data_IF_620879768311
#
_entry.id   IF_620879768311
#
_cell.length_a   1.000
_cell.length_b   1.000
_cell.length_c   1.000
_cell.angle_alpha   90.00
_cell.angle_beta   90.00
_cell.angle_gamma   90.00
#
_symmetry.space_group_name_H-M   'P 1'
#
loop_
_entity.id
_entity.type
_entity.pdbx_description
1 polymer ?
#
# COMPACT_ATOMS: atom_id res chain seq x y z
N UNK A 1 8.30 -1.68 -7.69
CA UNK A 1 6.80 -0.82 -7.06
C UNK A 1 6.73 -1.23 -5.99
N UNK A 2 6.29 -0.48 -4.57
CA UNK A 2 5.98 -0.74 -3.46
C UNK A 2 5.31 -2.27 -3.01
N UNK A 3 4.65 -2.69 -3.89
CA UNK A 3 4.24 -3.90 -4.31
C UNK A 3 4.92 -5.16 -4.22
N UNK A 4 5.80 -4.65 -5.08
CA UNK A 4 7.13 -6.09 -4.66
C UNK A 4 7.54 -5.95 -3.86
N UNK A 5 8.32 -4.51 -2.72
CA UNK A 5 8.50 -5.04 -1.51
C UNK A 5 8.12 -5.64 -0.99
N UNK A 6 6.91 -5.81 -0.86
CA UNK A 6 5.70 -6.73 0.52
C UNK A 6 6.05 -7.95 0.12
N UNK A 7 5.66 -8.09 -1.33
CA UNK A 7 6.09 -9.95 -1.79
C UNK A 7 7.22 -10.28 -1.28
N UNK A 8 8.44 -9.71 -1.82
CA UNK A 8 9.59 -10.20 -1.49
C UNK A 8 9.91 -10.28 0.32
N UNK A 9 9.50 -9.28 1.23
CA UNK A 9 9.48 -9.32 2.57
C UNK A 9 8.19 -10.53 2.95
N UNK A 10 7.42 -10.70 2.31
CA UNK A 10 5.94 -11.79 2.77
C UNK A 10 6.63 -13.40 2.49
N UNK A 11 7.51 -13.28 1.64
CA UNK A 11 8.66 -14.69 0.75
C UNK A 11 9.76 -14.69 2.09
N UNK A 12 9.72 -13.79 2.15
CA UNK A 12 11.02 -14.10 3.51
C UNK A 12 11.08 -14.52 5.09
N UNK A 13 9.57 -14.27 5.14
CA UNK A 13 8.88 -14.50 7.03
C UNK A 13 8.45 -15.91 6.33
N UNK A 14 8.65 -16.67 7.23
CA UNK A 14 8.36 -17.96 8.00
C UNK A 14 7.28 -17.60 8.76
N UNK A 15 5.77 -17.57 8.42
CA UNK A 15 4.72 -18.13 9.31
C UNK A 15 4.90 -18.91 10.49
N UNK A 16 4.64 -18.44 11.92
CA UNK A 16 3.99 -19.75 12.75
C UNK A 16 3.19 -20.60 12.54
N UNK A 17 3.29 -21.97 13.11
CA UNK A 17 2.27 -22.96 12.41
C UNK A 17 1.08 -22.87 12.51
N UNK A 18 0.25 -21.70 13.53
CA UNK A 18 -0.78 -21.25 13.61
C UNK A 18 -1.82 -20.36 13.08
N UNK A 19 -0.63 -19.61 12.53
CA UNK A 19 -1.02 -17.92 11.70
C UNK A 19 -1.06 -18.66 9.73
N UNK A 20 -2.19 -17.85 9.74
CA UNK A 20 -2.19 -17.90 7.96
C UNK A 20 -1.92 -16.72 7.04
N UNK A 21 -1.20 -17.06 6.41
CA UNK A 21 -1.05 -15.36 5.59
C UNK A 21 -1.34 -14.97 4.32
N UNK A 22 -2.66 -16.23 4.15
CA UNK A 22 -3.64 -15.72 3.38
C UNK A 22 -4.39 -14.20 2.82
N UNK A 23 -4.97 -13.98 4.71
CA UNK A 23 -5.37 -12.47 4.31
C UNK A 23 -4.44 -11.52 3.74
N UNK A 24 -3.01 -11.75 4.11
CA UNK A 24 -2.21 -11.10 3.27
C UNK A 24 -1.78 -10.74 2.06
N UNK A 25 -2.06 -11.67 1.78
CA UNK A 25 -1.88 -12.54 -0.20
C UNK A 25 -2.91 -11.50 -0.21
N UNK A 26 -4.05 -11.92 -0.07
CA UNK A 26 -5.02 -11.35 -0.76
C UNK A 26 -4.82 -9.43 -0.43
N UNK A 27 -4.79 -9.47 0.92
CA UNK A 27 -4.68 -7.84 0.46
C UNK A 27 -3.55 -7.33 -0.37
N UNK A 28 -2.23 -7.88 -0.86
CA UNK A 28 -1.32 -7.85 -1.41
C UNK A 28 -2.15 -7.52 -3.10
N UNK A 29 -2.45 -8.33 -3.27
CA UNK A 29 -3.06 -8.36 -4.62
C UNK A 29 -4.39 -7.35 -4.92
N UNK A 30 -5.34 -7.22 -3.92
CA UNK A 30 -6.25 -5.99 -4.09
C UNK A 30 -4.79 -4.68 -4.29
N UNK A 31 -4.31 -4.31 -3.20
CA UNK A 31 -3.35 -3.02 -3.48
C UNK A 31 -2.71 -2.98 -4.91
N UNK A 32 -2.09 -4.66 -5.22
CA UNK A 32 -1.60 -4.34 -7.21
C UNK A 32 -2.85 -4.18 -7.85
N UNK A 33 -3.89 -4.19 -7.85
CA UNK A 33 -5.45 -4.00 -8.54
C UNK A 33 -5.65 -2.83 -8.80
N UNK A 34 -5.59 -1.95 -7.41
CA UNK A 34 -5.66 -0.65 -7.28
C UNK A 34 -4.90 -0.02 -8.08
N UNK A 35 -3.42 -0.33 -7.78
CA UNK A 35 -2.40 0.81 -7.93
C UNK A 35 -2.26 0.52 -10.03
N UNK A 36 -2.89 -0.62 -10.16
CA UNK A 36 -2.40 -1.09 -11.89
C UNK A 36 -3.89 0.48 -12.19
N UNK A 37 -4.92 0.61 -11.18
CA UNK A 37 -6.38 1.07 -12.16
C UNK A 37 -5.77 2.58 -11.48
N UNK A 38 -4.84 3.58 -10.85
CA UNK A 38 -4.78 4.17 -10.19
C UNK A 38 -3.20 4.83 -11.54
N UNK A 39 -2.40 4.07 -12.10
CA UNK A 39 -1.41 4.07 -12.95
C UNK A 39 -2.21 4.44 -14.80
N UNK A 40 -3.58 3.49 -14.75
CA UNK A 40 -4.11 3.67 -15.73
C UNK A 40 -4.94 5.28 -15.89
N UNK A 41 -6.21 5.63 -15.09
CA UNK A 41 -6.37 6.73 -14.48
C UNK A 41 -5.24 8.21 -14.90
N UNK A 42 -4.39 7.69 -14.09
CA UNK A 42 -3.09 8.56 -14.27
C UNK A 42 -2.99 8.98 -15.65
N UNK A 43 -2.66 8.26 -16.50
CA UNK A 43 -2.36 8.27 -17.99
C UNK A 43 -3.64 8.98 -19.17
N UNK A 44 -5.20 8.86 -18.40
CA UNK A 44 -6.18 9.50 -19.09
C UNK A 44 -6.36 11.08 -18.31
N UNK A 45 -5.68 11.41 -17.36
CA UNK A 45 -5.86 12.52 -16.48
C UNK A 45 -4.83 13.73 -17.04
N UNK A 46 -4.42 13.99 -18.16
CA UNK A 46 -3.17 14.72 -18.80
C UNK A 46 -3.80 15.98 -19.00
N UNK A 47 -5.31 16.08 -19.22
CA UNK A 47 -5.97 17.28 -19.54
C UNK A 47 -6.57 17.64 -18.78
N UNK A 48 -7.13 17.08 -18.08
CA UNK A 48 -8.28 17.45 -16.78
C UNK A 48 -7.53 17.65 -14.96
N UNK A 49 -7.46 18.61 -14.82
CA UNK A 49 -6.57 19.42 -13.86
C UNK A 49 -7.60 19.16 -12.46
N UNK A 50 -8.39 18.60 -12.50
CA UNK A 50 -9.61 18.52 -11.62
C UNK A 50 -9.23 17.31 -10.80
N UNK A 51 -9.07 16.23 -12.16
CA UNK A 51 -9.13 14.56 -11.93
C UNK A 51 -7.64 14.44 -11.89
N UNK A 52 -6.72 14.98 -11.85
CA UNK A 52 -5.23 15.22 -11.60
C UNK A 52 -5.31 15.81 -10.57
N UNK A 53 -5.98 16.31 -9.69
CA UNK A 53 -5.70 17.08 -8.06
C UNK A 53 -5.79 15.98 -7.40
N UNK A 54 -7.03 15.10 -7.38
CA UNK A 54 -7.69 13.78 -7.14
C UNK A 54 -6.84 12.42 -7.43
N UNK A 55 -6.46 12.43 -8.15
CA UNK A 55 -5.32 11.58 -8.08
C UNK A 55 -3.98 11.88 -7.45
N UNK A 56 -3.71 12.99 -7.52
CA UNK A 56 -2.75 13.23 -6.45
C UNK A 56 -2.78 13.46 -4.79
N UNK A 57 -4.17 13.59 -4.24
CA UNK A 57 -4.65 13.47 -3.13
C UNK A 57 -4.69 12.34 -2.61
N UNK A 58 -5.13 11.42 -3.27
CA UNK A 58 -4.87 9.48 -3.40
C UNK A 58 -3.72 8.99 -3.68
N UNK A 59 -2.86 9.44 -4.31
CA UNK A 59 -1.63 8.65 -3.81
C UNK A 59 -0.47 9.61 -2.66
N UNK A 60 -0.88 10.74 -2.35
CA UNK A 60 -0.70 11.09 -0.72
C UNK A 60 -0.82 10.52 0.52
N UNK A 61 -2.71 9.94 0.28
CA UNK A 61 -3.53 9.70 1.00
C UNK A 61 -2.74 8.07 1.17
N UNK A 62 -2.59 7.68 0.05
CA UNK A 62 -1.95 6.11 0.16
C UNK A 62 -0.44 5.82 0.55
N UNK A 63 -0.16 6.45 1.04
CA UNK A 63 1.40 6.74 2.13
C UNK A 63 1.09 6.94 3.35
N UNK A 64 0.05 7.74 3.82
CA UNK A 64 -0.64 7.83 4.71
C UNK A 64 -0.76 6.80 5.63
N UNK A 65 -1.60 5.90 4.70
CA UNK A 65 -2.76 4.98 5.26
C UNK A 65 -1.49 3.41 6.09
N UNK A 66 -0.04 3.41 5.31
CA UNK A 66 0.55 2.92 6.30
C UNK A 66 1.69 3.34 7.34
N UNK A 67 0.89 4.23 8.17
CA UNK A 67 1.10 5.37 9.17
C UNK A 67 0.33 4.49 10.18
N UNK A 68 0.72 4.45 11.32
CA UNK A 68 -0.15 4.12 12.61
C UNK A 68 0.43 5.27 13.31
N UNK A 69 -1.05 5.71 14.16
CA UNK A 69 -1.06 6.77 15.13
C UNK A 69 -0.17 6.53 16.19
N UNK A 70 -0.45 5.02 16.72
CA UNK A 70 0.15 4.60 18.02
C UNK A 70 1.85 3.53 17.78
N UNK A 71 1.81 3.84 16.53
CA UNK A 71 3.69 3.65 16.68
C UNK A 71 3.57 1.88 16.55
N UNK A 72 4.98 1.45 16.21
CA UNK A 72 5.31 0.39 16.87
C UNK A 72 5.41 0.47 18.49
N UNK A 73 4.92 -1.30 18.78
CA UNK A 73 5.13 -1.53 20.20
C UNK A 73 6.57 -1.23 20.73
N UNK A 74 6.88 -0.79 21.50
CA UNK A 74 8.05 -0.31 21.83
C UNK A 74 8.81 0.54 21.21
N UNK A 75 8.52 1.18 20.16
CA UNK A 75 8.98 2.06 19.50
C UNK A 75 7.96 3.22 19.11
N UNK A 76 6.79 4.27 20.20
CA UNK A 76 6.05 5.16 19.14
C UNK A 76 6.24 5.82 18.31
N UNK A 77 7.73 6.56 17.71
CA UNK A 77 7.91 6.90 16.82
C UNK A 77 8.32 6.93 15.24
N UNK A 78 8.22 4.94 15.84
CA UNK A 78 8.48 4.22 14.25
C UNK A 78 6.74 4.32 13.73
N UNK A 79 6.10 4.93 13.09
CA UNK A 79 4.86 4.95 12.70
C UNK A 79 4.76 4.30 11.24
N UNK A 80 5.52 3.80 10.35
CA UNK A 80 5.59 3.32 9.35
C UNK A 80 6.02 1.88 9.16
N UNK A 81 4.79 1.20 8.29
CA UNK A 81 4.24 0.24 8.57
C UNK A 81 4.84 -0.79 7.33
#
# INVERSE_FOLDING_TARGET
TYVNVLETQLKAVDAPARVTTVPLHKSIAKLRKSAIHITKSAKEAKVNLKLRRCLNDRLVMAERAFTDSLGLPGNPWYKHM
#
